data_IF_391118829096
#
_entry.id   IF_391118829096
#
_cell.length_a   1.000
_cell.length_b   1.000
_cell.length_c   1.000
_cell.angle_alpha   90.00
_cell.angle_beta   90.00
_cell.angle_gamma   90.00
#
_symmetry.space_group_name_H-M   'P 1'
#
loop_
_entity.id
_entity.type
_entity.pdbx_description
1 polymer ?
#
# COMPACT_ATOMS: atom_id res chain seq x y z
N UNK A 1 63.55 -51.13 -6.92
CA UNK A 1 63.03 -51.32 -8.22
C UNK A 1 61.76 -51.26 -7.27
N UNK A 2 60.49 -50.25 -7.09
CA UNK A 2 59.17 -50.10 -6.67
C UNK A 2 58.90 -48.74 -7.13
N UNK A 3 58.27 -48.54 -7.99
CA UNK A 3 57.31 -47.14 -8.08
C UNK A 3 56.52 -47.03 -7.18
N UNK A 4 56.49 -46.03 -5.96
CA UNK A 4 55.06 -46.13 -5.34
C UNK A 4 54.48 -44.76 -5.65
N UNK A 5 52.85 -44.92 -5.85
CA UNK A 5 51.85 -44.46 -6.61
C UNK A 5 51.61 -43.51 -5.18
N UNK A 6 51.63 -42.01 -5.06
CA UNK A 6 51.10 -41.32 -4.00
C UNK A 6 49.60 -40.70 -4.65
N UNK A 7 48.51 -41.20 -3.96
CA UNK A 7 46.88 -40.83 -4.22
C UNK A 7 47.13 -39.61 -3.69
N UNK A 8 46.87 -38.54 -4.15
CA UNK A 8 46.35 -37.11 -4.04
C UNK A 8 44.97 -37.11 -3.61
N UNK A 9 44.70 -37.05 -1.85
CA UNK A 9 43.73 -37.29 -1.62
C UNK A 9 43.14 -35.82 -1.36
N UNK A 10 41.96 -34.81 -2.50
CA UNK A 10 41.20 -33.71 -1.79
C UNK A 10 40.98 -33.94 -0.79
N UNK A 11 40.81 -32.76 -0.22
CA UNK A 11 39.83 -32.43 1.26
C UNK A 11 38.50 -31.74 0.74
N UNK A 12 37.42 -32.57 0.85
CA UNK A 12 36.08 -32.23 0.46
C UNK A 12 36.00 -30.94 1.46
N UNK A 13 36.40 -29.90 1.25
CA UNK A 13 35.30 -28.50 2.32
C UNK A 13 33.84 -28.80 2.27
N UNK A 14 33.17 -29.39 3.60
CA UNK A 14 31.90 -29.17 3.98
C UNK A 14 32.21 -28.07 4.08
N UNK A 15 31.27 -26.55 3.14
CA UNK A 15 31.16 -25.38 3.58
C UNK A 15 29.90 -25.45 4.28
N UNK A 16 29.99 -25.72 5.95
CA UNK A 16 29.04 -25.16 7.11
C UNK A 16 28.49 -23.92 6.44
N UNK A 17 27.50 -23.16 5.87
CA UNK A 17 26.62 -22.02 5.80
C UNK A 17 26.17 -22.07 7.65
N UNK A 18 27.21 -21.09 8.36
CA UNK A 18 26.26 -20.62 9.29
C UNK A 18 25.17 -19.52 8.85
N UNK A 19 24.06 -20.08 8.61
CA UNK A 19 22.98 -19.48 8.56
C UNK A 19 22.89 -18.23 9.87
N UNK A 20 23.57 -16.77 9.76
CA UNK A 20 23.27 -15.84 10.85
C UNK A 20 21.66 -15.56 10.44
N UNK A 21 20.80 -16.22 11.65
CA UNK A 21 19.85 -15.69 11.69
C UNK A 21 20.26 -13.77 12.31
N UNK A 22 19.46 -13.32 11.57
CA UNK A 22 19.83 -11.49 11.53
C UNK A 22 18.40 -11.96 12.16
N UNK A 23 18.36 -11.26 13.28
CA UNK A 23 17.20 -11.12 13.81
C UNK A 23 16.20 -9.83 13.21
N UNK A 24 15.62 -9.91 12.23
CA UNK A 24 15.10 -8.97 11.68
C UNK A 24 13.77 -8.39 12.55
N UNK A 25 14.12 -7.62 12.94
CA UNK A 25 13.22 -6.80 14.07
C UNK A 25 12.50 -5.95 12.89
N UNK A 26 11.72 -6.87 12.35
CA UNK A 26 10.95 -6.32 11.28
C UNK A 26 9.56 -5.91 12.17
N UNK A 27 9.10 -4.71 12.50
CA UNK A 27 8.20 -4.29 13.19
C UNK A 27 6.82 -4.42 12.44
N UNK A 28 6.24 -5.71 13.30
CA UNK A 28 5.43 -5.94 11.99
C UNK A 28 4.08 -4.96 11.50
N UNK A 29 3.74 -5.10 10.65
CA UNK A 29 3.04 -3.80 10.54
C UNK A 29 1.70 -3.82 10.89
N UNK A 30 1.42 -2.68 11.43
CA UNK A 30 0.67 -2.65 12.48
C UNK A 30 -0.90 -2.34 11.76
N UNK A 31 -1.67 -3.61 11.84
CA UNK A 31 -3.26 -3.61 11.44
C UNK A 31 -3.84 -3.15 12.42
N UNK A 32 -4.39 -1.87 12.21
CA UNK A 32 -5.38 -1.30 12.89
C UNK A 32 -6.75 -1.63 11.95
N UNK A 33 -7.38 -2.88 12.98
CA UNK A 33 -8.58 -3.35 12.53
C UNK A 33 -9.86 -2.59 13.55
N UNK A 34 -10.86 -2.26 12.39
CA UNK A 34 -12.06 -1.84 13.00
C UNK A 34 -13.36 -2.62 12.59
N UNK A 35 -14.41 -3.41 13.24
CA UNK A 35 -15.48 -4.05 13.11
C UNK A 35 -16.82 -3.21 13.08
N UNK A 36 -17.63 -2.82 12.21
CA UNK A 36 -18.87 -2.56 12.17
C UNK A 36 -19.51 -2.71 11.05
N UNK A 37 -20.50 -1.74 10.86
CA UNK A 37 -21.52 -1.22 9.73
C UNK A 37 -20.45 -0.63 8.82
N UNK A 38 -21.08 -1.14 7.63
CA UNK A 38 -20.63 -0.49 6.29
C UNK A 38 -22.30 0.54 5.72
N UNK A 39 -21.87 1.30 5.47
CA UNK A 39 -23.15 1.45 4.22
C UNK A 39 -22.61 1.99 2.95
N UNK A 40 -23.61 2.39 1.68
CA UNK A 40 -22.62 3.17 0.74
C UNK A 40 -23.73 4.54 0.16
N UNK A 41 -23.18 4.89 -0.40
CA UNK A 41 -23.31 6.51 -0.98
C UNK A 41 -24.08 6.42 -1.91
N UNK A 42 -26.09 6.48 -1.63
CA UNK A 42 -27.21 6.33 -2.47
C UNK A 42 -26.86 7.11 -3.60
N UNK A 43 -28.03 7.35 -4.62
CA UNK A 43 -28.02 8.62 -5.75
C UNK A 43 -28.23 9.38 -4.88
N UNK A 44 -27.66 10.59 -5.89
CA UNK A 44 -27.46 11.96 -5.73
C UNK A 44 -26.18 12.63 -5.12
N UNK A 45 -25.51 11.77 -4.81
CA UNK A 45 -24.17 12.19 -4.38
C UNK A 45 -22.71 12.57 -5.22
N UNK A 46 -23.05 11.74 -6.72
CA UNK A 46 -22.29 12.06 -7.78
C UNK A 46 -21.87 13.37 -7.94
N UNK A 47 -20.76 13.87 -8.56
CA UNK A 47 -20.91 15.40 -8.47
C UNK A 47 -20.62 15.96 -7.47
N UNK A 48 -20.81 15.93 -6.27
CA UNK A 48 -20.56 16.35 -5.00
C UNK A 48 -19.42 16.29 -5.02
N UNK A 49 -18.77 17.56 -3.90
CA UNK A 49 -17.49 17.68 -3.20
C UNK A 49 -17.45 16.88 -2.40
N UNK A 50 -16.33 16.41 -2.37
CA UNK A 50 -16.11 15.30 -0.60
C UNK A 50 -15.19 16.08 0.12
N UNK A 51 -14.90 15.87 1.62
CA UNK A 51 -14.39 16.86 1.99
C UNK A 51 -12.59 16.86 2.09
N UNK A 52 -12.08 16.40 1.25
CA UNK A 52 -10.78 16.12 0.72
C UNK A 52 -11.12 16.83 -0.27
N UNK A 53 -11.70 17.85 -0.98
CA UNK A 53 -11.98 18.57 -2.08
C UNK A 53 -12.15 17.71 -3.59
N UNK A 54 -12.31 16.59 -3.58
CA UNK A 54 -11.91 15.91 -5.01
C UNK A 54 -14.22 15.99 -5.27
N UNK A 55 -14.22 15.51 -6.50
CA UNK A 55 -15.78 15.36 -7.17
C UNK A 55 -15.85 13.59 -6.71
N UNK A 56 -16.86 13.62 -6.42
CA UNK A 56 -17.65 12.22 -5.66
C UNK A 56 -18.14 11.46 -7.40
N UNK A 57 -17.18 10.60 -7.32
CA UNK A 57 -17.92 9.83 -8.45
C UNK A 57 -18.18 8.31 -8.46
N UNK A 58 -18.97 7.70 -8.24
CA UNK A 58 -20.05 6.52 -7.71
C UNK A 58 -18.74 5.29 -8.30
N UNK A 59 -18.12 5.29 -9.30
CA UNK A 59 -17.73 4.32 -10.18
C UNK A 59 -16.05 3.98 -9.33
N UNK A 60 -15.78 4.63 -8.80
CA UNK A 60 -14.13 4.89 -7.99
C UNK A 60 -14.37 4.21 -6.65
N UNK A 61 -13.26 3.64 -6.55
CA UNK A 61 -13.10 2.86 -5.25
C UNK A 61 -12.70 3.22 -4.38
N UNK A 62 -13.33 4.39 -3.34
CA UNK A 62 -13.43 5.64 -2.78
C UNK A 62 -14.54 5.11 -1.31
N UNK A 63 -14.17 5.52 -0.39
CA UNK A 63 -14.98 5.67 0.87
C UNK A 63 -14.82 7.06 2.06
N UNK A 64 -15.58 7.10 2.81
CA UNK A 64 -16.00 8.08 4.09
C UNK A 64 -15.52 7.14 4.97
N UNK A 65 -14.78 7.93 5.44
CA UNK A 65 -14.37 7.44 7.38
C UNK A 65 -14.25 8.16 8.04
N UNK A 66 -14.19 8.07 9.20
CA UNK A 66 -14.65 9.31 10.58
C UNK A 66 -13.20 10.27 11.07
N UNK A 67 -12.31 9.10 10.77
CA UNK A 67 -10.94 9.49 11.77
C UNK A 67 -9.81 9.52 10.72
N UNK A 68 -10.45 7.98 9.72
CA UNK A 68 -8.51 7.65 8.99
C UNK A 68 -7.96 8.78 8.27
N UNK A 69 -6.90 8.75 7.86
CA UNK A 69 -6.31 10.05 7.84
C UNK A 69 -6.68 9.90 5.59
N UNK A 70 -7.53 11.45 5.02
CA UNK A 70 -7.48 11.23 3.29
C UNK A 70 -5.94 10.63 3.09
N UNK A 71 -6.55 9.69 1.59
CA UNK A 71 -5.97 8.78 1.20
C UNK A 71 -5.28 7.56 1.91
N UNK A 72 -5.64 7.55 2.92
CA UNK A 72 -5.23 5.65 3.26
C UNK A 72 -6.00 5.15 2.32
N UNK A 73 -5.33 3.79 2.22
CA UNK A 73 -5.92 2.60 1.73
C UNK A 73 -6.16 1.90 2.50
N UNK A 74 -7.52 1.27 2.32
CA UNK A 74 -8.41 0.31 3.49
C UNK A 74 -8.60 -0.70 2.44
N UNK A 75 -8.67 -2.04 3.48
CA UNK A 75 -9.12 -3.34 2.80
C UNK A 75 -10.65 -3.62 3.56
N UNK A 76 -11.83 -3.52 3.02
CA UNK A 76 -12.94 -3.18 3.44
C UNK A 76 -13.24 -4.80 3.16
N UNK A 77 -13.79 -5.59 4.19
CA UNK A 77 -13.89 -7.11 3.98
C UNK A 77 -15.62 -7.24 4.21
N UNK A 78 -16.52 -7.88 3.66
CA UNK A 78 -17.79 -8.28 3.90
C UNK A 78 -17.86 -9.83 4.73
N UNK A 79 -18.28 -9.45 6.05
CA UNK A 79 -18.19 -10.68 6.68
C UNK A 79 -19.13 -11.88 6.91
N UNK A 80 -20.12 -11.48 5.85
CA UNK A 80 -21.27 -12.51 5.67
C UNK A 80 -21.07 -13.38 4.56
N UNK A 81 -20.28 -13.01 3.44
CA UNK A 81 -19.78 -13.20 2.36
C UNK A 81 -18.34 -13.47 1.77
N UNK A 82 -17.22 -12.85 2.79
CA UNK A 82 -16.07 -12.85 2.84
C UNK A 82 -15.42 -12.26 1.62
N UNK A 83 -15.78 -11.61 0.76
CA UNK A 83 -15.85 -10.74 -0.04
C UNK A 83 -15.25 -9.43 0.09
N UNK A 84 -14.13 -9.22 -0.56
CA UNK A 84 -13.24 -7.92 0.28
C UNK A 84 -12.54 -7.28 -1.29
N UNK A 85 -12.29 -5.98 -0.78
CA UNK A 85 -11.95 -4.88 -1.72
C UNK A 85 -11.02 -3.37 -1.15
N UNK A 86 -10.11 -3.19 -2.16
CA UNK A 86 -8.84 -2.12 -1.43
C UNK A 86 -9.83 -0.45 -1.88
N UNK A 87 -10.62 0.20 -0.82
CA UNK A 87 -10.82 1.60 -0.86
C UNK A 87 -10.04 2.67 -0.60
N UNK A 88 -10.02 3.63 -1.38
CA UNK A 88 -9.19 4.85 -0.75
C UNK A 88 -9.88 6.01 0.24
N UNK A 89 -9.69 6.51 1.17
CA UNK A 89 -10.59 7.25 2.08
C UNK A 89 -10.21 8.69 0.80
N UNK A 90 -11.51 9.52 1.10
CA UNK A 90 -11.46 10.70 0.35
C UNK A 90 -12.69 11.40 1.17
N UNK A 91 -13.60 11.23 1.96
CA UNK A 91 -14.34 11.47 2.64
C UNK A 91 -14.57 11.34 4.22
N UNK A 92 -15.77 12.46 4.90
CA UNK A 92 -15.82 12.07 6.24
C UNK A 92 -17.59 11.71 6.28
N UNK A 93 -17.42 10.75 7.15
CA UNK A 93 -18.65 9.69 7.28
C UNK A 93 -18.22 8.51 8.21
N UNK A 94 -19.36 7.74 8.00
CA UNK A 94 -20.65 7.78 8.24
C UNK A 94 -21.24 8.81 9.28
N UNK A 95 -21.88 9.60 9.60
CA UNK A 95 -22.25 10.36 11.13
C UNK A 95 -23.56 9.66 11.70
N UNK A 96 -24.53 8.55 10.83
CA UNK A 96 -25.32 7.81 11.20
C UNK A 96 -24.47 6.80 12.70
N UNK A 97 -24.90 6.59 13.41
CA UNK A 97 -24.90 5.93 14.51
C UNK A 97 -24.69 4.34 14.50
N UNK A 98 -23.79 3.88 14.29
CA UNK A 98 -23.69 2.04 14.81
C UNK A 98 -22.78 1.80 13.09
N UNK A 99 -22.54 3.05 12.50
CA UNK A 99 -21.73 2.90 11.28
C UNK A 99 -20.40 3.02 10.98
N UNK A 100 -19.26 2.61 10.88
CA UNK A 100 -17.94 3.14 10.60
C UNK A 100 -17.34 3.53 8.68
N UNK A 101 -17.99 3.38 7.91
CA UNK A 101 -17.37 3.64 6.57
C UNK A 101 -18.34 3.30 5.76
N UNK A 102 -18.70 4.29 4.43
CA UNK A 102 -19.63 4.46 3.97
C UNK A 102 -18.85 4.33 2.06
N UNK A 103 -19.03 3.46 1.40
CA UNK A 103 -18.70 3.11 0.26
C UNK A 103 -18.72 3.74 -0.96
N UNK A 104 -18.09 3.46 -2.19
CA UNK A 104 -18.58 4.33 -3.53
C UNK A 104 -19.70 3.02 -3.44
N UNK A 105 -20.32 3.35 -4.82
CA UNK A 105 -21.38 2.45 -5.97
C UNK A 105 -20.31 1.13 -6.00
N UNK A 106 -19.14 1.54 -6.50
CA UNK A 106 -18.30 0.25 -7.21
C UNK A 106 -17.67 -0.36 -5.85
N UNK A 107 -17.07 0.12 -4.70
CA UNK A 107 -17.14 -0.70 -3.41
C UNK A 107 -17.81 -1.21 -3.09
N UNK A 108 -19.01 -1.09 -2.93
CA UNK A 108 -20.43 -1.96 -2.55
C UNK A 108 -20.64 -3.06 -3.44
N UNK A 109 -20.48 -2.70 -4.55
CA UNK A 109 -20.64 -3.87 -5.74
C UNK A 109 -19.64 -4.91 -5.80
N UNK A 110 -18.33 -4.04 -5.43
CA UNK A 110 -17.26 -5.35 -5.14
C UNK A 110 -17.39 -6.49 -4.09
N UNK A 111 -17.72 -5.90 -2.69
CA UNK A 111 -18.06 -6.69 -1.53
C UNK A 111 -19.99 -7.55 -1.56
N UNK A 112 -20.46 -7.09 -2.99
CA UNK A 112 -21.80 -7.44 -2.74
C UNK A 112 -22.43 -6.89 -1.51
N UNK A 113 -22.65 -5.82 -1.30
CA UNK A 113 -24.19 -5.14 -0.74
C UNK A 113 -24.50 -4.16 -1.29
N UNK A 114 -25.17 -4.36 -1.94
CA UNK A 114 -26.05 -3.45 -3.06
C UNK A 114 -27.16 -3.63 -2.73
N UNK A 115 -27.92 -4.58 -3.01
CA UNK A 115 -29.09 -5.25 -2.57
C UNK A 115 -29.39 -5.45 -0.92
N UNK A 116 -28.84 -5.48 0.25
CA UNK A 116 -28.48 -5.23 1.15
C UNK A 116 -28.92 -3.56 2.12
N UNK A 117 -27.98 -2.86 1.02
CA UNK A 117 -27.44 -1.71 0.98
C UNK A 117 -26.86 -1.17 2.47
N UNK A 118 -26.42 -2.04 3.84
CA UNK A 118 -25.59 -2.12 4.47
C UNK A 118 -25.17 -3.65 4.84
N UNK A 119 -23.51 -3.91 5.16
CA UNK A 119 -23.01 -5.00 5.95
C UNK A 119 -22.13 -5.16 6.69
N UNK A 120 -22.10 -6.42 7.71
CA UNK A 120 -21.41 -6.37 8.79
C UNK A 120 -19.48 -6.46 8.03
N UNK A 121 -18.71 -5.37 8.18
CA UNK A 121 -17.53 -5.31 7.72
C UNK A 121 -16.47 -5.44 8.76
N UNK A 122 -15.18 -5.78 8.03
CA UNK A 122 -14.33 -5.93 8.85
C UNK A 122 -13.18 -4.44 7.94
N UNK A 123 -12.84 -3.67 8.54
CA UNK A 123 -11.81 -2.50 8.16
C UNK A 123 -10.41 -2.61 8.38
N UNK A 124 -9.50 -3.08 7.61
CA UNK A 124 -8.26 -3.27 8.39
C UNK A 124 -7.02 -2.28 7.41
N UNK A 125 -6.43 -1.30 7.86
CA UNK A 125 -5.61 -0.57 7.58
C UNK A 125 -4.30 -0.65 7.76
N UNK A 126 -3.08 -1.21 6.56
CA UNK A 126 -2.41 -1.54 6.72
C UNK A 126 -1.31 -0.24 7.22
N UNK A 127 -0.78 0.19 8.54
CA UNK A 127 0.12 1.29 8.46
C UNK A 127 1.65 0.59 8.69
N UNK A 128 2.47 1.45 7.69
CA UNK A 128 4.14 1.06 7.51
C UNK A 128 4.47 1.37 9.28
N UNK A 129 5.62 1.01 9.52
CA UNK A 129 6.75 2.06 10.25
C UNK A 129 6.45 3.64 10.13
N UNK A 130 6.77 4.15 10.98
CA UNK A 130 6.96 5.47 10.99
C UNK A 130 7.82 5.89 10.33
N UNK A 131 7.94 6.58 9.21
CA UNK A 131 8.88 6.82 7.84
C UNK A 131 8.58 6.06 6.89
N UNK A 132 8.23 4.88 6.91
CA UNK A 132 8.51 3.86 6.05
C UNK A 132 7.22 4.36 4.68
N UNK A 133 7.39 3.68 4.03
CA UNK A 133 6.34 3.89 2.18
C UNK A 133 6.38 2.80 1.18
N UNK A 134 5.40 2.36 0.81
CA UNK A 134 5.09 0.97 -0.18
C UNK A 134 5.59 1.91 -1.47
N UNK A 135 6.61 1.36 -1.71
CA UNK A 135 7.11 1.93 -3.33
C UNK A 135 6.34 0.83 -4.30
N UNK A 136 6.07 0.96 -5.19
CA UNK A 136 5.44 0.47 -6.45
C UNK A 136 5.92 1.04 -8.02
N UNK A 137 6.17 0.15 -8.83
CA UNK A 137 6.12 0.73 -10.38
C UNK A 137 5.41 0.64 -10.83
N UNK A 138 5.69 1.67 -12.13
CA UNK A 138 4.47 1.82 -13.28
C UNK A 138 5.23 2.54 -14.47
N UNK A 139 4.63 1.77 -15.67
CA UNK A 139 5.46 2.28 -17.12
C UNK A 139 4.77 4.22 -17.10
N UNK A 140 5.62 4.75 -17.40
CA UNK A 140 5.87 5.92 -18.60
C UNK A 140 6.22 7.18 -17.32
N UNK A 141 6.94 6.70 -16.10
CA UNK A 141 8.17 7.15 -15.08
C UNK A 141 9.62 7.14 -15.67
N UNK A 142 10.26 8.10 -15.75
CA UNK A 142 11.36 7.91 -16.63
C UNK A 142 12.44 8.47 -14.98
N UNK A 143 13.71 8.04 -15.04
CA UNK A 143 14.66 8.14 -14.59
C UNK A 143 14.90 8.39 -13.04
N UNK A 144 14.43 9.57 -12.72
CA UNK A 144 14.52 9.91 -11.05
C UNK A 144 12.64 11.02 -10.51
N UNK A 145 11.69 10.17 -11.71
CA UNK A 145 10.16 10.81 -11.80
C UNK A 145 9.48 9.94 -10.83
N UNK A 146 8.69 10.40 -10.14
CA UNK A 146 8.05 9.34 -9.25
C UNK A 146 5.83 9.94 -9.47
N UNK A 147 5.48 8.87 -8.97
CA UNK A 147 3.96 9.63 -9.01
C UNK A 147 3.64 9.08 -7.60
N UNK A 148 3.11 10.26 -7.08
CA UNK A 148 2.46 10.05 -5.58
C UNK A 148 0.87 10.20 -5.10
N UNK A 149 0.21 9.31 -4.18
CA UNK A 149 -1.04 9.94 -3.98
C UNK A 149 -1.04 11.04 -3.06
N UNK A 150 -0.02 10.96 -1.91
CA UNK A 150 -0.09 11.65 -0.94
C UNK A 150 0.80 13.44 -0.99
N UNK A 151 1.81 13.40 -2.10
CA UNK A 151 2.48 14.16 -1.90
C UNK A 151 2.26 15.48 -3.08
N UNK A 152 2.19 16.37 -3.38
CA UNK A 152 2.04 17.65 -4.26
C UNK A 152 2.99 17.21 -5.55
N UNK A 153 2.66 17.47 -7.13
CA UNK A 153 3.41 17.63 -7.88
C UNK A 153 4.47 18.42 -7.73
N UNK A 154 6.00 18.57 -8.40
CA UNK A 154 6.93 18.96 -7.60
C UNK A 154 7.84 18.67 -6.41
N UNK A 155 7.00 17.91 -5.36
CA UNK A 155 8.24 17.83 -4.23
C UNK A 155 9.25 16.53 -4.54
N UNK A 156 9.79 17.01 -4.04
CA UNK A 156 11.04 16.01 -3.45
C UNK A 156 11.29 14.78 -2.82
N UNK A 157 11.57 14.09 -3.11
CA UNK A 157 11.51 12.65 -2.12
C UNK A 157 12.54 12.14 -1.85
N UNK A 158 13.40 11.92 -1.14
CA UNK A 158 14.08 11.40 -0.58
C UNK A 158 14.34 9.66 -0.17
N UNK A 159 14.35 9.22 -1.26
CA UNK A 159 14.36 7.43 -0.82
C UNK A 159 15.58 6.86 -0.54
N UNK A 160 15.38 6.12 0.64
CA UNK A 160 16.35 5.77 1.61
C UNK A 160 16.28 4.31 1.84
N UNK A 161 17.49 2.98 0.63
CA UNK A 161 16.58 1.70 0.42
C UNK A 161 16.97 1.42 2.25
N UNK A 162 16.08 0.03 2.77
CA UNK A 162 16.36 -0.19 3.69
C UNK A 162 17.47 -1.29 3.61
N UNK A 163 18.34 -1.43 2.74
CA UNK A 163 19.49 -2.10 2.73
C UNK A 163 20.50 -1.80 3.02
N UNK A 164 20.66 -0.03 3.33
CA UNK A 164 21.48 0.92 3.49
C UNK A 164 21.90 1.24 2.19
N UNK A 165 21.59 1.32 0.84
CA UNK A 165 21.91 1.84 0.14
C UNK A 165 22.05 3.54 -0.05
N UNK A 166 23.09 4.00 -0.98
CA UNK A 166 22.53 5.66 -1.17
C UNK A 166 21.14 5.83 -1.49
N UNK A 167 20.76 7.34 -0.59
CA UNK A 167 19.62 7.83 -0.96
C UNK A 167 19.07 8.15 -2.29
N UNK A 168 18.05 8.19 -2.85
CA UNK A 168 17.89 8.69 -4.42
C UNK A 168 17.02 9.56 -3.97
N UNK A 169 17.02 10.82 -4.82
CA UNK A 169 15.83 11.93 -4.74
C UNK A 169 15.41 11.58 -6.32
N UNK A 170 13.77 11.58 -5.63
CA UNK A 170 12.85 11.81 -6.73
C UNK A 170 12.35 12.60 -6.92
N UNK A 171 11.55 13.44 -8.00
CA UNK A 171 10.46 14.75 -8.36
C UNK A 171 9.13 13.86 -8.42
N UNK A 172 8.25 14.30 -7.78
CA UNK A 172 6.86 13.80 -7.73
C UNK A 172 6.10 14.83 -9.57
N UNK A 173 6.25 14.15 -10.05
CA UNK A 173 5.79 14.79 -11.11
C UNK A 173 3.94 14.59 -12.10
N UNK A 174 3.21 13.69 -11.07
CA UNK A 174 2.11 13.05 -11.10
C UNK A 174 1.33 12.55 -9.24
N UNK A 175 0.25 12.66 -9.40
CA UNK A 175 -0.60 12.41 -8.37
C UNK A 175 -1.50 11.34 -9.06
N UNK A 176 -1.22 10.15 -10.02
CA UNK A 176 -2.16 9.34 -10.42
C UNK A 176 -1.44 8.13 -10.05
N UNK A 177 -1.80 7.96 -8.98
CA UNK A 177 -1.38 6.20 -8.72
C UNK A 177 -2.68 5.59 -8.70
N UNK A 178 -2.84 4.72 -9.54
CA UNK A 178 -3.67 3.95 -9.28
C UNK A 178 -4.48 3.45 -8.19
N UNK A 179 -5.64 3.11 -7.86
CA UNK A 179 -6.55 3.00 -6.62
C UNK A 179 -6.00 1.54 -5.95
N UNK A 180 -5.89 0.81 -6.78
CA UNK A 180 -5.68 -1.07 -6.48
C UNK A 180 -4.29 -0.94 -6.33
N UNK A 181 -3.58 0.01 -6.24
CA UNK A 181 -2.02 -0.31 -6.21
C UNK A 181 -1.74 -0.19 -4.46
N UNK A 182 -1.29 -1.09 -3.62
CA UNK A 182 -1.22 -1.25 -2.85
C UNK A 182 0.43 0.00 -2.46
N UNK A 183 0.86 0.24 -3.18
CA UNK A 183 1.85 1.02 -2.86
C UNK A 183 1.54 2.99 -2.71
N UNK A 184 1.90 3.32 -1.84
CA UNK A 184 1.48 5.10 -1.94
C UNK A 184 2.43 5.57 -2.96
N UNK A 185 3.74 5.51 -3.18
CA UNK A 185 4.87 5.89 -4.71
C UNK A 185 4.74 5.22 -5.40
N UNK A 186 4.87 5.04 -6.85
CA UNK A 186 5.38 4.78 -8.15
C UNK A 186 5.93 5.33 -8.42
N UNK A 187 7.47 4.57 -8.84
CA UNK A 187 8.15 4.99 -9.54
C UNK A 187 9.00 4.10 -10.82
N UNK A 188 9.78 5.08 -11.88
CA UNK A 188 9.66 4.08 -12.97
C UNK A 188 10.59 2.57 -12.34
N UNK A 189 10.25 1.67 -13.44
CA UNK A 189 11.08 -0.08 -13.48
C UNK A 189 11.94 0.43 -12.79
N UNK A 190 13.49 0.89 -13.57
CA UNK A 190 14.85 1.10 -13.13
C UNK A 190 15.25 1.75 -11.69
N UNK A 191 14.55 2.29 -10.94
CA UNK A 191 14.50 2.92 -9.99
C UNK A 191 14.38 1.77 -8.67
N UNK A 192 12.97 1.22 -9.19
CA UNK A 192 12.23 0.07 -8.32
C UNK A 192 13.09 -0.87 -7.69
N UNK A 193 13.74 -1.55 -9.22
CA UNK A 193 14.91 -2.66 -8.88
C UNK A 193 16.00 -2.39 -7.90
N UNK A 194 16.40 -1.05 -7.15
CA UNK A 194 17.17 -0.46 -6.75
C UNK A 194 16.54 -0.32 -5.78
N UNK A 195 15.79 0.62 -5.26
CA UNK A 195 15.25 1.19 -4.07
C UNK A 195 13.98 -0.05 -3.57
N UNK A 196 13.58 -1.24 -3.46
CA UNK A 196 12.88 -2.48 -3.20
C UNK A 196 11.30 -2.08 -3.17
N UNK A 197 10.43 -2.75 -2.54
CA UNK A 197 8.87 -2.54 -2.64
C UNK A 197 9.14 -1.21 -0.45
N UNK A 198 9.92 -1.48 0.11
CA UNK A 198 9.55 -0.61 1.12
C UNK A 198 10.88 -0.25 1.37
N UNK A 199 10.50 1.05 1.51
CA UNK A 199 11.37 2.24 2.06
C UNK A 199 11.26 3.04 2.35
N UNK A 200 12.42 3.61 3.58
CA UNK A 200 11.93 4.54 4.37
C UNK A 200 12.03 6.12 3.71
N UNK A 201 11.45 7.11 3.42
CA UNK A 201 10.68 8.56 2.66
C UNK A 201 11.27 9.62 3.74
N UNK A 202 11.97 10.33 3.93
CA UNK A 202 12.06 12.17 3.77
C UNK A 202 11.55 12.92 2.97
N UNK A 203 10.64 13.72 2.77
CA UNK A 203 10.81 14.86 2.04
C UNK A 203 11.52 16.32 2.36
N UNK A 204 11.81 16.46 1.30
CA UNK A 204 12.67 17.86 1.31
C UNK A 204 11.73 18.96 0.91
#
# INVERSE_FOLDING_TARGET
MRTGNAASSIPTATSAATLVAVARNAATPSVIEELGIASWYGPGFAGRRTANGEIFDPSQLTAAHKELPFNSLVTVTNRDNGRSVVVRINDRGPFKPGRIIDLSRAGAEAIGMIGSGTAQVRVEVMTLPQGMVRIGTTGGLLGFEAASRVHPVGTLLVIRPPSGGEPVVVRVVSRQVPIESPADVLVGLELYAVVGSEVKLDVN
#
